data_IF_825527294962
#
_entry.id   IF_825527294962
#
_cell.length_a   1.000
_cell.length_b   1.000
_cell.length_c   1.000
_cell.angle_alpha   90.00
_cell.angle_beta   90.00
_cell.angle_gamma   90.00
#
_symmetry.space_group_name_H-M   'P 1'
#
loop_
_entity.id
_entity.type
_entity.pdbx_description
1 polymer ?
#
# COMPACT_ATOMS: atom_id res chain seq x y z
N UNK A 1 15.08 13.11 9.73
CA UNK A 1 16.58 13.10 8.92
C UNK A 1 15.53 11.68 8.59
N UNK A 2 15.61 11.31 7.55
CA UNK A 2 14.70 10.42 6.69
C UNK A 2 15.90 9.75 5.83
N UNK A 3 15.92 8.71 6.12
CA UNK A 3 16.82 7.58 5.88
C UNK A 3 16.84 7.30 3.87
N UNK A 4 17.65 7.88 3.30
CA UNK A 4 16.86 7.45 1.82
C UNK A 4 17.45 5.96 1.24
N UNK A 5 16.49 5.30 0.23
CA UNK A 5 16.27 4.14 0.27
C UNK A 5 17.37 4.18 -0.99
N UNK A 6 18.57 3.69 -0.73
CA UNK A 6 19.85 3.56 -2.03
C UNK A 6 19.26 2.78 -3.14
N UNK A 7 18.51 1.84 -2.90
CA UNK A 7 17.52 0.56 -4.21
C UNK A 7 17.04 0.74 -5.43
N UNK A 8 16.23 2.54 -5.08
CA UNK A 8 15.91 3.15 -6.45
C UNK A 8 16.01 4.27 -6.75
N UNK A 9 15.90 4.69 -8.35
CA UNK A 9 16.86 6.18 -8.60
C UNK A 9 16.00 6.88 -7.96
N UNK A 10 16.79 8.38 -7.90
CA UNK A 10 15.92 8.94 -6.85
C UNK A 10 14.58 9.41 -8.16
N UNK A 11 14.57 9.92 -9.06
CA UNK A 11 13.48 9.70 -10.21
C UNK A 11 12.32 9.16 -9.66
N UNK A 12 12.26 7.94 -9.37
CA UNK A 12 10.93 7.03 -8.93
C UNK A 12 10.80 7.21 -7.88
N UNK A 13 11.47 7.64 -6.52
CA UNK A 13 11.06 8.05 -5.43
C UNK A 13 10.38 9.14 -5.42
N UNK A 14 10.31 10.09 -6.41
CA UNK A 14 9.33 11.60 -5.81
C UNK A 14 8.41 11.26 -6.80
N UNK A 15 8.01 10.10 -7.67
CA UNK A 15 7.23 10.08 -8.47
C UNK A 15 5.43 10.00 -7.80
N UNK A 16 4.56 11.06 -7.74
CA UNK A 16 3.44 10.69 -7.39
C UNK A 16 2.49 9.42 -7.84
N UNK A 17 1.76 8.52 -7.19
CA UNK A 17 1.69 6.97 -7.75
C UNK A 17 0.30 7.11 -6.90
N UNK A 18 -0.82 6.51 -7.50
CA UNK A 18 -1.88 6.39 -6.83
C UNK A 18 -2.29 5.33 -7.22
N UNK A 19 -2.63 4.04 -6.65
CA UNK A 19 -3.07 2.59 -6.21
C UNK A 19 -4.29 2.53 -6.27
N UNK A 20 -5.24 1.33 -6.65
CA UNK A 20 -6.65 1.14 -6.26
C UNK A 20 -6.37 -0.68 -6.11
N UNK A 21 -7.38 -0.94 -4.84
CA UNK A 21 -7.48 -2.41 -4.76
C UNK A 21 -8.63 -3.16 -5.51
N UNK A 22 -7.83 -4.15 -6.13
CA UNK A 22 -8.73 -4.83 -7.49
C UNK A 22 -9.40 -6.11 -6.39
N UNK A 23 -9.30 -5.97 -5.17
CA UNK A 23 -9.62 -7.09 -4.22
C UNK A 23 -9.25 -8.05 -3.83
N UNK A 24 -7.37 -8.08 -4.13
CA UNK A 24 -6.61 -9.04 -4.54
C UNK A 24 -5.17 -8.74 -4.07
N UNK A 25 -4.77 -7.08 -4.56
CA UNK A 25 -3.73 -6.48 -4.25
C UNK A 25 -3.91 -5.06 -4.98
N UNK A 26 -2.84 -4.38 -4.30
CA UNK A 26 -2.97 -2.55 -5.12
C UNK A 26 -2.21 -2.66 -6.29
N UNK A 27 -3.17 -2.22 -7.59
CA UNK A 27 -2.91 -2.07 -9.01
C UNK A 27 -2.45 -0.44 -8.82
N UNK A 28 -1.45 -0.41 -9.78
CA UNK A 28 -1.55 0.82 -9.95
C UNK A 28 -2.29 1.32 -11.14
N UNK A 29 -2.87 2.44 -10.88
CA UNK A 29 -3.78 3.45 -11.25
C UNK A 29 -3.04 3.50 -12.78
N UNK A 30 -2.66 3.38 -14.55
CA UNK A 30 -2.28 3.94 -15.48
C UNK A 30 -2.47 5.09 -15.72
N UNK A 31 -2.86 5.76 -15.05
CA UNK A 31 -2.53 7.63 -15.16
C UNK A 31 -1.81 8.62 -14.93
N UNK A 32 -1.14 9.84 -15.92
CA UNK A 32 -0.48 10.29 -14.95
C UNK A 32 -0.70 11.94 -14.16
N UNK A 33 -0.64 12.23 -12.74
CA UNK A 33 -1.14 12.77 -11.75
C UNK A 33 -0.49 14.19 -12.24
N UNK A 34 -1.33 15.11 -12.47
CA UNK A 34 -1.01 16.54 -13.00
C UNK A 34 -0.79 17.30 -11.47
N UNK A 35 -1.68 17.19 -10.30
CA UNK A 35 -1.85 18.32 -9.57
C UNK A 35 -0.48 18.72 -9.13
N UNK A 36 -0.40 20.46 -9.16
CA UNK A 36 0.46 21.06 -7.97
C UNK A 36 0.43 20.53 -6.83
N UNK A 37 1.74 20.35 -5.84
CA UNK A 37 1.95 19.60 -5.08
C UNK A 37 1.18 20.79 -3.69
N UNK A 38 -0.06 20.31 -3.08
CA UNK A 38 -0.87 20.72 -2.01
C UNK A 38 -0.46 19.28 -0.98
N UNK A 39 0.30 19.51 0.11
CA UNK A 39 0.36 18.69 0.94
C UNK A 39 -1.36 18.03 1.70
N UNK A 40 -1.46 16.46 1.50
CA UNK A 40 -2.88 16.51 2.50
C UNK A 40 -3.34 17.34 4.00
N UNK A 41 -4.38 18.34 3.81
CA UNK A 41 -4.19 19.16 4.70
C UNK A 41 -5.29 18.48 6.07
N UNK A 42 -4.73 17.86 7.36
CA UNK A 42 -5.49 17.12 8.29
C UNK A 42 -6.72 17.77 8.43
N UNK A 43 -7.73 17.33 8.63
CA UNK A 43 -9.08 18.19 8.70
C UNK A 43 -9.39 17.11 10.17
N UNK A 44 -9.33 18.29 11.23
CA UNK A 44 -10.07 17.53 12.19
C UNK A 44 -11.50 17.49 12.68
N UNK A 45 -12.11 16.52 12.49
CA UNK A 45 -13.58 16.13 12.23
C UNK A 45 -13.65 16.35 14.16
N UNK A 46 -13.78 17.04 14.52
CA UNK A 46 -14.51 17.36 16.15
C UNK A 46 -16.02 16.79 16.08
N UNK A 47 -16.80 15.87 15.67
CA UNK A 47 -17.95 15.55 15.65
C UNK A 47 -17.84 13.87 15.86
N UNK A 48 -18.66 13.97 16.84
CA UNK A 48 -18.63 12.53 17.40
C UNK A 48 -19.94 12.06 16.46
N UNK A 49 -19.43 10.78 15.63
CA UNK A 49 -20.65 9.97 15.14
C UNK A 49 -21.34 9.15 16.32
N UNK A 50 -21.93 9.58 17.15
CA UNK A 50 -23.19 9.48 17.87
C UNK A 50 -24.23 7.84 18.09
N UNK A 51 -23.23 7.09 16.87
CA UNK A 51 -23.98 5.65 16.19
C UNK A 51 -22.92 4.81 16.53
N UNK A 52 -22.15 4.54 16.76
CA UNK A 52 -20.89 3.69 17.21
C UNK A 52 -20.51 3.47 18.89
N UNK A 53 -21.34 3.91 19.56
CA UNK A 53 -21.73 3.70 21.14
C UNK A 53 -22.16 2.17 21.40
N UNK A 54 -21.20 1.15 20.81
CA UNK A 54 -21.24 -0.15 21.01
C UNK A 54 -19.95 -0.58 21.72
N UNK A 55 -20.34 -0.46 23.74
CA UNK A 55 -19.78 -1.48 24.34
C UNK A 55 -18.04 -2.37 24.13
N UNK A 56 -17.72 -1.78 24.02
CA UNK A 56 -16.08 -2.13 23.02
C UNK A 56 -15.05 -0.90 23.73
N UNK A 57 -14.09 -0.83 24.98
CA UNK A 57 -13.09 -0.29 24.71
C UNK A 57 -12.63 0.57 24.11
N UNK A 58 -13.12 1.63 23.25
CA UNK A 58 -12.52 2.35 21.95
C UNK A 58 -11.44 3.36 22.30
N UNK A 59 -10.07 2.66 22.23
CA UNK A 59 -8.93 3.95 22.16
C UNK A 59 -8.81 4.74 20.76
N UNK A 60 -9.09 5.72 21.51
CA UNK A 60 -9.44 6.40 20.10
C UNK A 60 -7.62 6.81 20.07
N UNK A 61 -7.11 6.00 19.26
CA UNK A 61 -5.90 6.24 18.38
C UNK A 61 -6.63 7.51 17.41
N UNK A 62 -5.84 8.52 17.89
CA UNK A 62 -6.91 10.01 16.82
C UNK A 62 -6.27 9.61 15.87
N UNK A 63 -6.78 8.94 14.49
CA UNK A 63 -6.28 8.88 13.43
C UNK A 63 -6.51 9.83 12.18
N UNK A 64 -5.84 10.55 11.63
CA UNK A 64 -5.39 11.73 11.36
C UNK A 64 -6.34 11.84 10.17
N UNK A 65 -7.17 12.53 9.53
CA UNK A 65 -8.20 12.57 8.04
C UNK A 65 -7.31 13.16 7.90
N UNK A 66 -7.23 13.24 6.21
CA UNK A 66 -6.32 14.14 5.26
C UNK A 66 -7.60 13.81 4.21
N UNK A 67 -7.38 15.39 3.83
CA UNK A 67 -8.88 15.32 1.89
C UNK A 67 -7.11 15.83 1.25
N UNK A 68 -7.17 14.96 0.02
CA UNK A 68 -6.62 15.56 -1.18
C UNK A 68 -7.45 15.43 -2.11
N UNK A 69 -7.24 16.63 -3.07
CA UNK A 69 -7.66 16.53 -4.61
C UNK A 69 -6.67 15.93 -5.43
N UNK A 70 -7.06 15.06 -6.16
CA UNK A 70 -5.67 14.60 -7.44
C UNK A 70 -6.44 14.80 -8.91
N UNK A 71 -5.91 14.58 -9.44
CA UNK A 71 -6.40 15.41 -10.94
C UNK A 71 -5.49 14.31 -11.96
N UNK A 72 -6.01 13.21 -13.05
CA UNK A 72 -5.60 12.60 -13.36
C UNK A 72 -5.38 12.57 -15.04
N UNK A 73 -4.42 12.37 -15.42
CA UNK A 73 -4.43 12.55 -16.85
C UNK A 73 -4.45 10.82 -17.45
N UNK A 74 -5.83 10.14 -18.06
CA UNK A 74 -5.29 8.84 -18.78
C UNK A 74 -5.19 9.27 -20.27
N UNK A 75 -4.41 8.23 -20.92
CA UNK A 75 -3.92 8.55 -22.50
C UNK A 75 -5.36 8.25 -22.95
N UNK A 76 -5.19 6.67 -22.42
CA UNK A 76 -6.44 5.85 -23.07
C UNK A 76 -7.79 5.87 -22.49
N UNK A 77 -8.75 5.95 -23.11
CA UNK A 77 -10.46 5.40 -22.39
C UNK A 77 -10.20 4.04 -21.76
N UNK A 78 -9.72 2.96 -22.49
CA UNK A 78 -9.24 1.59 -21.16
C UNK A 78 -8.66 1.46 -20.44
N UNK A 79 -7.33 2.36 -20.34
CA UNK A 79 -6.90 2.54 -18.71
C UNK A 79 -8.39 3.42 -17.64
N UNK A 80 -8.94 4.74 -18.46
CA UNK A 80 -9.69 5.25 -17.68
C UNK A 80 -10.93 4.36 -17.36
N UNK A 81 -11.80 3.45 -18.08
CA UNK A 81 -12.95 2.42 -17.86
C UNK A 81 -12.16 1.46 -16.71
N UNK A 82 -11.21 1.03 -17.12
CA UNK A 82 -10.36 -0.31 -15.82
C UNK A 82 -10.84 0.64 -14.52
N UNK A 83 -9.62 1.97 -14.60
CA UNK A 83 -9.76 2.41 -13.08
C UNK A 83 -11.15 3.03 -12.48
N UNK A 84 -12.35 3.04 -13.21
CA UNK A 84 -13.20 3.90 -13.08
C UNK A 84 -14.15 2.43 -12.29
N UNK A 85 -14.00 1.02 -12.56
CA UNK A 85 -14.85 0.58 -12.55
C UNK A 85 -14.10 -0.03 -10.42
N UNK A 86 -13.02 0.64 -10.23
CA UNK A 86 -12.69 -0.04 -8.62
C UNK A 86 -12.78 1.38 -8.18
N UNK A 87 -13.42 2.91 -8.84
CA UNK A 87 -13.55 4.07 -7.77
C UNK A 87 -14.20 4.10 -6.64
N UNK A 88 -14.66 3.00 -6.22
CA UNK A 88 -15.39 2.88 -5.01
C UNK A 88 -14.10 1.58 -4.05
N UNK A 89 -13.69 1.50 -4.66
CA UNK A 89 -12.08 0.57 -4.21
C UNK A 89 -11.48 1.23 -3.33
N UNK A 90 -10.67 0.55 -1.96
CA UNK A 90 -9.61 1.25 -1.67
C UNK A 90 -8.71 1.44 -2.17
N UNK A 91 -8.03 2.92 -2.01
CA UNK A 91 -7.11 3.62 -2.93
C UNK A 91 -5.43 3.87 -2.06
N UNK A 92 -4.62 3.60 -2.85
CA UNK A 92 -3.50 4.00 -1.97
C UNK A 92 -2.06 4.53 -2.34
N UNK A 93 -2.02 5.94 -2.50
CA UNK A 93 -2.04 6.94 -2.72
C UNK A 93 -0.44 7.52 -1.95
N UNK A 94 0.61 7.61 -2.91
CA UNK A 94 2.29 7.61 -2.56
C UNK A 94 2.07 9.17 -3.32
N UNK A 95 2.47 10.00 -2.15
CA UNK A 95 3.57 11.44 -2.08
C UNK A 95 4.75 11.45 -2.18
N UNK A 96 5.27 12.48 -2.86
CA UNK A 96 6.51 12.85 -3.58
C UNK A 96 7.17 13.07 -2.26
N UNK A 97 7.02 13.05 -1.37
CA UNK A 97 7.97 12.95 -0.06
C UNK A 97 7.72 11.32 0.40
N UNK A 98 7.38 10.80 -0.48
CA UNK A 98 7.25 8.96 -0.17
C UNK A 98 6.38 8.74 1.01
N UNK A 99 5.06 9.75 1.40
CA UNK A 99 4.71 9.26 2.79
C UNK A 99 3.17 8.39 1.82
N UNK A 100 2.89 7.76 2.41
CA UNK A 100 1.71 6.55 2.25
C UNK A 100 0.18 7.37 2.73
N UNK A 101 -0.59 7.41 2.07
CA UNK A 101 -1.69 7.61 2.38
C UNK A 101 -2.73 6.42 1.98
N UNK A 102 -3.70 5.98 2.73
CA UNK A 102 -4.97 4.70 2.44
C UNK A 102 -6.27 5.80 2.26
N UNK A 103 -7.02 5.44 1.25
CA UNK A 103 -8.34 5.62 1.88
C UNK A 103 -9.42 5.67 0.67
N UNK A 104 -10.57 6.31 0.35
CA UNK A 104 -11.39 6.14 -0.58
C UNK A 104 -11.49 7.03 -1.69
N UNK A 105 -12.26 7.25 -2.74
CA UNK A 105 -12.30 8.97 -3.38
C UNK A 105 -13.76 8.95 -2.80
N UNK A 106 -14.01 10.42 -2.47
CA UNK A 106 -15.26 10.99 -2.25
C UNK A 106 -15.91 11.83 -2.86
N UNK A 107 -17.13 11.86 -3.10
CA UNK A 107 -17.87 12.87 -4.70
C UNK A 107 -18.26 12.31 -5.40
N UNK A 108 -18.43 13.22 -6.38
CA UNK A 108 -18.30 12.83 -7.89
C UNK A 108 -17.54 13.33 -8.42
N UNK A 109 -16.05 12.31 -9.48
CA UNK A 109 -15.24 12.83 -10.37
C UNK A 109 -15.80 13.96 -11.67
N UNK A 110 -14.91 14.86 -11.56
CA UNK A 110 -15.13 16.02 -12.78
C UNK A 110 -13.99 15.03 -13.50
N UNK A 111 -15.24 14.97 -15.02
CA UNK A 111 -14.65 14.30 -16.27
C UNK A 111 -14.37 15.51 -17.00
N UNK A 112 -13.27 15.65 -17.42
CA UNK A 112 -12.88 16.65 -18.74
C UNK A 112 -11.94 16.22 -20.13
N UNK A 113 -12.92 15.88 -21.14
CA UNK A 113 -11.81 14.70 -22.41
C UNK A 113 -11.45 16.20 -22.92
N UNK A 114 -10.08 15.68 -23.27
CA UNK A 114 -9.00 16.45 -23.90
C UNK A 114 -8.71 15.55 -25.45
N UNK A 115 -8.56 16.54 -26.26
CA UNK A 115 -7.78 16.35 -27.78
C UNK A 115 -9.04 14.77 -28.40
N UNK A 116 -9.90 15.31 -29.27
CA UNK A 116 -11.02 14.10 -30.03
C UNK A 116 -11.33 13.49 -28.52
N UNK A 117 -11.35 13.05 -28.09
CA UNK A 117 -11.72 12.22 -26.59
C UNK A 117 -10.65 10.82 -26.71
N UNK A 118 -9.74 11.55 -26.85
CA UNK A 118 -8.51 10.18 -27.04
C UNK A 118 -7.83 10.04 -25.02
N UNK A 119 -7.79 11.64 -24.33
CA UNK A 119 -7.49 11.38 -23.23
C UNK A 119 -8.47 12.45 -22.50
N UNK A 120 -8.50 12.00 -21.34
CA UNK A 120 -9.45 12.15 -20.20
C UNK A 120 -8.82 12.83 -18.84
N UNK A 121 -8.92 13.62 -18.53
CA UNK A 121 -8.33 14.63 -17.30
C UNK A 121 -9.89 14.04 -16.54
N UNK A 122 -9.16 13.62 -15.15
CA UNK A 122 -10.25 12.97 -13.85
C UNK A 122 -9.38 14.15 -13.00
N UNK A 123 -10.77 14.91 -12.18
CA UNK A 123 -10.27 15.93 -10.89
C UNK A 123 -11.18 14.49 -10.20
N UNK A 124 -10.61 14.10 -8.86
CA UNK A 124 -11.14 13.64 -7.59
C UNK A 124 -10.73 14.43 -6.43
N UNK A 125 -11.59 14.31 -5.44
CA UNK A 125 -11.64 14.39 -4.05
C UNK A 125 -11.36 13.46 -3.36
N UNK A 126 -9.95 12.84 -2.68
CA UNK A 126 -10.08 11.78 -1.88
C UNK A 126 -10.05 11.98 0.16
N UNK A 127 -10.67 11.38 0.48
CA UNK A 127 -10.88 11.38 2.41
C UNK A 127 -9.61 9.97 2.77
N UNK A 128 -8.60 10.77 3.41
CA UNK A 128 -7.29 9.96 3.55
C UNK A 128 -6.98 9.14 4.86
N UNK A 129 -6.26 8.18 5.29
CA UNK A 129 -5.56 8.26 6.36
C UNK A 129 -4.20 8.29 6.15
N UNK A 130 -3.29 8.69 6.95
CA UNK A 130 -1.96 8.60 6.83
C UNK A 130 -1.71 7.39 7.74
N UNK A 131 -0.81 6.15 6.67
CA UNK A 131 -0.22 4.88 6.97
C UNK A 131 0.99 5.14 8.02
N UNK A 132 1.00 5.48 9.61
CA UNK A 132 1.85 5.46 10.33
C UNK A 132 2.84 4.95 10.91
N UNK A 133 2.53 3.28 9.83
CA UNK A 133 3.99 2.53 9.38
C UNK A 133 4.16 2.80 7.75
N UNK A 134 5.70 3.01 7.69
CA UNK A 134 6.29 3.14 6.33
C UNK A 134 5.94 1.28 6.59
N UNK A 135 5.39 1.14 4.77
CA UNK A 135 5.70 -0.52 4.58
C UNK A 135 7.11 -0.55 3.99
N UNK A 136 7.88 -0.88 4.77
CA UNK A 136 8.33 -1.40 4.56
C UNK A 136 8.52 -2.67 3.63
N UNK A 137 8.90 -2.58 2.66
CA UNK A 137 9.12 -3.79 1.83
C UNK A 137 10.07 -4.72 2.12
N UNK A 138 10.31 -4.99 2.78
CA UNK A 138 11.32 -6.44 3.70
C UNK A 138 11.85 -6.98 3.22
N UNK A 139 12.94 -6.45 1.39
CA UNK A 139 13.36 -7.70 0.36
C UNK A 139 14.37 -7.58 0.72
N UNK A 140 14.69 -8.94 1.75
CA UNK A 140 15.93 -9.86 1.59
C UNK A 140 15.36 -10.26 -0.37
N UNK A 141 16.75 -10.07 -0.95
CA UNK A 141 16.89 -11.04 -2.23
C UNK A 141 17.44 -12.21 -2.05
N UNK A 142 16.64 -13.50 -1.51
CA UNK A 142 17.38 -14.89 -1.67
C UNK A 142 17.49 -15.26 -2.56
N UNK A 143 19.31 -15.57 -3.24
CA UNK A 143 20.26 -16.59 -3.99
C UNK A 143 19.25 -17.30 -4.52
N UNK A 144 18.45 -18.18 -3.81
CA UNK A 144 18.48 -19.27 -4.18
C UNK A 144 16.96 -19.77 -4.66
N UNK A 145 16.39 -18.35 -4.78
CA UNK A 145 14.43 -18.76 -4.96
C UNK A 145 14.56 -18.18 -6.70
N UNK A 146 15.33 -17.86 -6.86
CA UNK A 146 15.23 -17.13 -8.67
C UNK A 146 14.76 -18.11 -9.30
N UNK A 147 15.22 -18.97 -9.80
CA UNK A 147 14.21 -19.73 -10.11
C UNK A 147 13.49 -21.40 -9.77
N UNK A 148 12.90 -20.84 -8.26
CA UNK A 148 12.30 -21.89 -7.60
C UNK A 148 10.78 -21.67 -8.06
N UNK A 149 10.02 -22.35 -8.04
CA UNK A 149 8.21 -22.19 -8.10
C UNK A 149 7.71 -21.76 -7.30
N UNK A 150 8.59 -21.94 -6.01
CA UNK A 150 7.95 -21.25 -4.95
C UNK A 150 8.44 -19.61 -4.62
N UNK A 151 9.09 -18.89 -5.65
CA UNK A 151 9.65 -17.46 -5.14
C UNK A 151 8.34 -16.75 -4.89
N UNK A 152 7.72 -16.48 -5.87
CA UNK A 152 6.49 -15.82 -5.66
C UNK A 152 5.96 -15.72 -4.12
N UNK A 153 5.42 -17.40 -3.81
CA UNK A 153 5.25 -17.04 -2.36
C UNK A 153 6.09 -17.08 -1.27
N UNK A 154 7.04 -17.02 -1.41
CA UNK A 154 8.30 -16.64 -0.37
C UNK A 154 8.20 -15.06 -0.37
N UNK A 155 8.47 -14.67 -1.61
CA UNK A 155 8.23 -13.29 -1.46
C UNK A 155 7.26 -12.79 -0.91
N UNK A 156 6.03 -12.82 -1.42
CA UNK A 156 4.97 -12.71 -0.44
C UNK A 156 4.67 -12.71 1.23
N UNK A 157 5.44 -14.42 1.36
CA UNK A 157 5.42 -14.73 2.88
C UNK A 157 6.39 -13.38 3.54
N UNK A 158 7.31 -13.19 2.54
CA UNK A 158 8.26 -11.87 3.36
C UNK A 158 7.59 -10.37 3.44
N UNK A 159 6.77 -10.05 2.30
CA UNK A 159 6.24 -8.96 2.64
C UNK A 159 4.78 -9.28 3.25
N UNK A 160 4.07 -9.48 4.13
CA UNK A 160 3.52 -9.89 5.43
C UNK A 160 4.29 -10.14 6.64
N UNK A 161 5.57 -10.25 6.44
CA UNK A 161 6.20 -10.51 7.37
C UNK A 161 6.30 -11.97 8.25
N UNK A 162 5.87 -12.71 7.70
CA UNK A 162 5.57 -14.41 7.98
C UNK A 162 7.22 -15.23 8.51
N UNK A 163 7.85 -14.40 7.35
CA UNK A 163 9.49 -15.23 7.43
C UNK A 163 10.10 -13.83 8.10
N UNK A 164 11.23 -14.35 8.26
CA UNK A 164 12.79 -13.33 9.01
C UNK A 164 13.49 -13.02 7.96
N UNK A 165 13.54 -11.89 7.66
CA UNK A 165 14.31 -11.40 6.32
C UNK A 165 15.88 -11.11 6.70
N UNK A 166 16.07 -10.35 8.22
CA UNK A 166 17.15 -10.18 9.07
C UNK A 166 17.89 -11.14 9.36
N UNK A 167 17.80 -12.64 9.33
CA UNK A 167 18.76 -13.33 10.30
C UNK A 167 20.21 -13.16 10.05
N UNK A 168 20.87 -12.77 10.61
CA UNK A 168 22.24 -12.71 10.74
C UNK A 168 22.56 -14.07 11.47
N UNK A 169 23.78 -14.88 10.82
CA UNK A 169 24.46 -15.72 11.62
C UNK A 169 26.06 -15.84 11.92
N UNK A 170 26.52 -15.79 12.80
CA UNK A 170 27.91 -15.49 13.16
C UNK A 170 28.53 -13.78 12.91
N UNK A 171 27.56 -13.03 12.80
CA UNK A 171 27.39 -11.37 12.31
C UNK A 171 27.13 -11.43 10.27
N UNK A 172 27.11 -12.45 9.84
CA UNK A 172 27.04 -12.36 8.77
C UNK A 172 25.62 -12.51 7.93
N UNK A 173 25.08 -11.61 7.64
CA UNK A 173 23.48 -12.00 6.78
C UNK A 173 23.27 -12.72 5.82
N UNK A 174 22.31 -13.88 6.03
CA UNK A 174 22.35 -14.84 5.41
C UNK A 174 21.33 -14.68 4.14
N UNK A 175 21.75 -15.27 3.14
CA UNK A 175 21.21 -14.65 1.75
C UNK A 175 20.45 -15.53 0.91
N UNK A 176 20.22 -17.40 1.84
CA UNK A 176 19.32 -18.16 1.94
C UNK A 176 18.25 -18.68 2.30
N UNK A 177 17.45 -19.06 1.33
CA UNK A 177 16.07 -19.77 1.81
C UNK A 177 15.73 -21.11 2.40
N UNK A 178 16.21 -21.48 1.06
CA UNK A 178 17.09 -23.35 1.40
C UNK A 178 15.26 -23.81 0.80
N UNK A 179 14.60 -23.52 -0.32
CA UNK A 179 13.26 -23.77 -0.11
C UNK A 179 13.02 -25.47 -0.07
N UNK A 180 14.02 -26.08 -0.78
CA UNK A 180 13.67 -27.37 -1.07
C UNK A 180 14.18 -28.53 0.39
N UNK A 181 14.91 -27.57 1.43
CA UNK A 181 15.35 -28.79 2.60
C UNK A 181 13.98 -28.59 3.79
N UNK A 182 13.82 -29.89 4.35
CA UNK A 182 12.99 -30.46 5.02
C UNK A 182 12.98 -29.36 6.73
N UNK A 183 11.71 -29.06 6.52
CA UNK A 183 11.33 -27.76 7.66
C UNK A 183 11.63 -28.72 9.07
N UNK A 184 12.23 -28.31 10.15
CA UNK A 184 12.30 -28.69 11.50
C UNK A 184 10.81 -28.21 12.27
N UNK A 185 10.64 -29.07 12.83
CA UNK A 185 9.31 -28.96 13.38
C UNK A 185 8.89 -27.62 14.31
N UNK A 186 10.51 -26.78 14.48
CA UNK A 186 10.10 -25.61 15.11
C UNK A 186 10.07 -24.97 14.39
N UNK A 187 10.85 -24.80 12.99
CA UNK A 187 10.49 -23.60 12.17
C UNK A 187 8.63 -23.99 11.50
N UNK A 188 8.57 -24.62 11.23
CA UNK A 188 7.07 -25.50 10.73
C UNK A 188 5.81 -24.73 12.01
N UNK A 189 6.25 -24.78 13.39
CA UNK A 189 5.40 -23.95 13.82
C UNK A 189 5.20 -22.79 14.63
N UNK A 190 6.82 -22.35 13.98
CA UNK A 190 7.35 -20.45 13.66
C UNK A 190 6.34 -20.40 12.78
N UNK A 191 6.10 -20.56 11.54
CA UNK A 191 5.34 -20.53 10.39
C UNK A 191 3.92 -20.10 11.23
N UNK A 192 3.44 -21.55 11.56
CA UNK A 192 1.50 -21.48 12.17
C UNK A 192 1.40 -20.36 12.51
N UNK A 193 2.70 -20.33 13.50
CA UNK A 193 1.80 -18.78 14.63
C UNK A 193 1.85 -17.71 14.09
N UNK A 194 3.07 -17.20 13.28
CA UNK A 194 3.29 -15.98 12.41
C UNK A 194 1.95 -15.85 11.92
N UNK A 195 1.22 -16.64 11.30
CA UNK A 195 0.26 -16.94 10.17
C UNK A 195 -1.39 -16.38 10.86
N UNK A 196 -0.77 -17.50 12.38
CA UNK A 196 -2.14 -17.06 12.83
C UNK A 196 -2.31 -15.92 13.27
N UNK A 197 -1.32 -15.09 14.00
CA UNK A 197 -1.12 -14.02 14.65
C UNK A 197 -1.63 -12.94 13.55
N UNK A 198 -1.25 -13.29 12.37
CA UNK A 198 -1.24 -12.12 11.35
C UNK A 198 -2.74 -12.44 11.11
N UNK A 199 -3.89 -13.37 10.94
CA UNK A 199 -4.49 -13.72 10.78
C UNK A 199 -5.58 -12.72 12.11
N UNK A 200 -5.32 -13.08 12.68
CA UNK A 200 -5.87 -12.70 14.35
C UNK A 200 -5.74 -10.87 14.06
N UNK A 201 -4.70 -10.45 13.75
CA UNK A 201 -4.55 -9.06 13.50
C UNK A 201 -5.86 -8.60 12.45
N UNK A 202 -5.71 -9.13 11.32
CA UNK A 202 -6.66 -8.91 10.00
C UNK A 202 -7.56 -8.76 10.41
N UNK A 203 -8.38 -9.95 11.21
CA UNK A 203 -9.91 -10.40 11.53
C UNK A 203 -10.44 -9.01 12.74
N UNK A 204 -9.55 -8.52 13.42
CA UNK A 204 -9.49 -7.51 14.84
C UNK A 204 -9.40 -5.86 14.19
N UNK A 205 -9.24 -5.92 12.81
CA UNK A 205 -9.29 -4.69 12.23
C UNK A 205 -7.75 -3.82 12.20
N UNK A 206 -6.79 -4.41 12.40
CA UNK A 206 -5.40 -3.89 12.46
C UNK A 206 -4.60 -3.74 11.66
#
# INVERSE_FOLDING_TARGET
>A
MTQQNNLLSEDSVYKKKLFYDNGVHFIQVKAKLITEYKPPTPYLKTHVNQTLASSAGLIQNGTSHYNATLTMLFYSKKEYADWLQFIGSQHKYYDEKGTVYIGIVTGEPDIKTAEMETKYIVTIGMSLVRKQDFEYKYMTEFIDIENHWANKYIDNMQQLGLIATNWEADGESVVYFRPDEAATRAESITFLMRTYRHVDKLLRGY
#
